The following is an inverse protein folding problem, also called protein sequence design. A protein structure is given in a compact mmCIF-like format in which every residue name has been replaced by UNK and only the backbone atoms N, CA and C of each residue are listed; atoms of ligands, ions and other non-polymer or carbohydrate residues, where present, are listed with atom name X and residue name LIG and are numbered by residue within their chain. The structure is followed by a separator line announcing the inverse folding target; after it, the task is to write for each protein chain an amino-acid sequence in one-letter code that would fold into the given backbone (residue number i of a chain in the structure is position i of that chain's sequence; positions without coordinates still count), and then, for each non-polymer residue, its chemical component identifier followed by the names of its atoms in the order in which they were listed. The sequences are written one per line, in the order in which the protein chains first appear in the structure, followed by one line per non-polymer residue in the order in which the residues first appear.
data_IF_626343288520
#
_entry.id   IF_626343288520
#
_cell.length_a   1.000
_cell.length_b   1.000
_cell.length_c   1.000
_cell.angle_alpha   90.00
_cell.angle_beta   90.00
_cell.angle_gamma   90.00
#
_symmetry.space_group_name_H-M   'P 1'
#
loop_
_entity.id
_entity.type
_entity.pdbx_description
1 polymer ?
#
# COMPACT_ATOMS: atom_id res chain seq x y z
N UNK A 1 10.90 17.26 -23.13
CA UNK A 1 10.48 16.60 -22.92
C UNK A 1 9.73 15.62 -23.39
N UNK A 2 9.55 14.43 -21.89
CA UNK A 2 9.55 12.87 -22.53
C UNK A 2 8.19 12.59 -22.41
N UNK A 3 7.53 12.37 -23.62
CA UNK A 3 6.27 12.15 -23.25
C UNK A 3 5.75 10.84 -22.59
N UNK A 4 5.29 11.02 -21.66
CA UNK A 4 4.66 9.50 -20.59
C UNK A 4 3.84 8.59 -21.93
N UNK A 5 4.54 7.57 -21.76
CA UNK A 5 3.83 6.36 -23.00
C UNK A 5 2.40 5.56 -21.74
N UNK A 6 1.25 5.79 -23.05
CA UNK A 6 0.14 5.20 -22.38
C UNK A 6 0.17 4.01 -21.50
N UNK A 7 -0.95 3.95 -20.37
CA UNK A 7 -0.63 2.91 -19.36
C UNK A 7 -1.22 1.79 -20.42
N UNK A 8 -1.04 0.94 -21.61
CA UNK A 8 -2.52 -0.12 -21.95
C UNK A 8 -2.32 -1.28 -21.82
N UNK A 9 -3.62 -2.33 -22.25
CA UNK A 9 -3.39 -3.93 -22.23
C UNK A 9 -1.74 -4.11 -23.18
N UNK A 10 -1.13 -3.79 -24.22
CA UNK A 10 -0.48 -4.48 -24.75
C UNK A 10 0.59 -3.91 -24.54
N UNK A 11 1.14 -2.71 -23.90
CA UNK A 11 2.40 -2.02 -23.36
C UNK A 11 2.28 -3.02 -22.17
N UNK A 12 1.66 -3.29 -20.80
CA UNK A 12 1.44 -4.23 -20.23
C UNK A 12 1.97 -5.91 -20.10
N UNK A 13 1.24 -5.78 -21.35
CA UNK A 13 1.89 -7.77 -21.86
C UNK A 13 2.86 -7.09 -21.94
N UNK A 14 3.64 -6.64 -22.76
CA UNK A 14 4.92 -6.67 -22.82
C UNK A 14 6.24 -6.30 -21.78
N UNK A 15 5.78 -5.34 -20.76
CA UNK A 15 6.46 -5.36 -19.88
C UNK A 15 6.64 -6.66 -18.87
N UNK A 16 4.94 -7.07 -19.02
CA UNK A 16 5.27 -8.40 -18.16
C UNK A 16 5.67 -9.77 -18.85
N UNK A 17 5.82 -9.71 -20.07
CA UNK A 17 6.87 -10.49 -20.47
C UNK A 17 8.31 -10.55 -20.79
N UNK A 18 9.23 -9.38 -21.07
CA UNK A 18 10.22 -8.69 -20.32
C UNK A 18 10.50 -8.90 -18.69
N UNK A 19 9.78 -8.82 -18.02
CA UNK A 19 10.05 -8.83 -16.93
C UNK A 19 10.10 -10.32 -16.43
N UNK A 20 9.28 -10.85 -16.73
CA UNK A 20 9.26 -12.67 -16.30
C UNK A 20 10.86 -13.36 -17.11
N UNK A 21 10.98 -12.50 -18.66
CA UNK A 21 12.18 -13.73 -19.05
C UNK A 21 13.24 -13.31 -18.13
N UNK A 22 13.25 -11.93 -17.65
CA UNK A 22 14.56 -11.59 -17.06
C UNK A 22 14.79 -11.84 -15.42
N UNK A 23 13.98 -12.44 -14.76
CA UNK A 23 13.56 -13.00 -13.42
C UNK A 23 13.32 -14.59 -13.69
N UNK A 24 13.76 -15.03 -15.08
CA UNK A 24 13.81 -16.59 -15.44
C UNK A 24 12.42 -16.96 -15.11
N UNK A 25 11.81 -16.83 -15.53
CA UNK A 25 9.90 -17.08 -15.36
C UNK A 25 9.25 -17.60 -16.35
N UNK A 26 8.29 -18.34 -16.91
CA UNK A 26 8.07 -18.70 -17.95
C UNK A 26 6.20 -17.59 -18.34
N UNK A 27 6.59 -16.73 -18.42
CA UNK A 27 5.15 -16.04 -19.09
C UNK A 27 4.36 -16.50 -20.35
N UNK A 28 4.24 -18.22 -20.84
CA UNK A 28 3.64 -18.50 -21.72
C UNK A 28 2.63 -19.18 -20.86
N UNK A 29 1.71 -19.04 -21.82
CA UNK A 29 0.42 -19.28 -20.63
C UNK A 29 -0.23 -18.78 -19.54
N UNK A 30 0.27 -17.38 -19.60
CA UNK A 30 -0.16 -16.72 -18.28
C UNK A 30 -1.64 -15.83 -18.53
N UNK A 31 -2.45 -15.58 -17.66
CA UNK A 31 -3.49 -15.30 -17.78
C UNK A 31 -3.93 -13.91 -17.23
N UNK A 32 -3.93 -12.96 -17.78
CA UNK A 32 -4.72 -11.92 -17.15
C UNK A 32 -5.78 -11.72 -16.48
N UNK A 33 -5.53 -11.23 -15.14
CA UNK A 33 -6.49 -11.50 -14.11
C UNK A 33 -7.10 -10.12 -14.08
N UNK A 34 -6.62 -8.97 -13.80
CA UNK A 34 -7.15 -7.89 -14.28
C UNK A 34 -6.40 -6.77 -14.71
N UNK A 35 -6.79 -5.77 -14.99
CA UNK A 35 -6.37 -4.26 -15.74
C UNK A 35 -7.31 -3.95 -15.25
N UNK A 36 -6.87 -2.10 -14.61
CA UNK A 36 -7.22 -1.22 -14.09
C UNK A 36 -5.96 -0.31 -13.75
N UNK A 37 -6.20 0.21 -12.52
CA UNK A 37 -4.99 1.11 -12.00
C UNK A 37 -3.49 0.12 -11.74
N UNK A 38 -3.61 -0.95 -12.01
CA UNK A 38 -2.43 -2.18 -12.18
C UNK A 38 -2.60 -3.03 -13.60
N UNK A 39 -2.09 -3.46 -13.66
CA UNK A 39 -2.66 -4.78 -14.56
C UNK A 39 -1.76 -6.09 -13.59
N UNK A 40 -2.36 -7.29 -13.82
CA UNK A 40 -2.06 -7.97 -12.69
C UNK A 40 -2.15 -9.53 -13.47
N UNK A 41 -1.85 -9.99 -13.65
CA UNK A 41 -1.02 -11.62 -13.97
C UNK A 41 -0.42 -12.23 -13.81
N UNK A 42 -1.29 -13.68 -14.17
CA UNK A 42 -0.70 -15.03 -13.02
C UNK A 42 0.06 -15.67 -14.43
N UNK A 43 0.78 -16.74 -14.05
CA UNK A 43 1.64 -17.86 -14.62
C UNK A 43 0.95 -18.76 -14.68
N UNK A 44 1.27 -19.29 -15.53
CA UNK A 44 0.27 -20.77 -16.08
C UNK A 44 0.66 -21.69 -14.74
N UNK A 45 1.65 -21.97 -14.30
CA UNK A 45 2.38 -23.00 -13.38
C UNK A 45 1.93 -22.32 -12.03
N UNK A 46 1.06 -21.62 -11.80
CA UNK A 46 0.95 -20.84 -10.57
C UNK A 46 1.58 -20.16 -10.09
N UNK A 47 2.99 -20.15 -10.04
CA UNK A 47 4.24 -20.34 -9.32
C UNK A 47 4.15 -18.58 -8.92
N UNK A 48 3.83 -17.61 -9.83
CA UNK A 48 3.77 -16.34 -9.15
C UNK A 48 2.43 -15.53 -9.79
N UNK A 49 2.40 -14.48 -9.28
CA UNK A 49 1.39 -13.50 -9.62
C UNK A 49 2.46 -11.93 -9.98
N UNK A 50 2.07 -11.54 -11.22
CA UNK A 50 3.20 -10.74 -11.62
C UNK A 50 2.21 -9.27 -11.79
N UNK A 51 2.48 -8.02 -11.29
CA UNK A 51 1.66 -6.70 -11.06
C UNK A 51 2.69 -6.36 -11.79
N UNK A 52 2.19 -5.28 -12.94
CA UNK A 52 2.73 -4.15 -13.53
C UNK A 52 1.76 -2.50 -12.83
N UNK A 53 3.00 -2.07 -12.54
CA UNK A 53 2.00 -0.67 -11.78
C UNK A 53 2.40 0.55 -12.40
N UNK A 54 1.90 1.78 -11.97
CA UNK A 54 2.20 2.80 -12.68
C UNK A 54 3.25 3.69 -12.01
N UNK A 55 3.26 3.49 -10.93
CA UNK A 55 4.22 4.36 -9.86
C UNK A 55 5.70 3.88 -9.06
N UNK A 56 6.93 3.91 -9.29
CA UNK A 56 7.84 3.52 -9.15
C UNK A 56 7.89 3.60 -7.42
N UNK A 57 7.52 5.14 -7.05
CA UNK A 57 7.66 5.62 -5.61
C UNK A 57 6.23 4.46 -4.98
N UNK A 58 5.28 4.20 -5.43
CA UNK A 58 3.97 3.19 -4.60
C UNK A 58 4.25 1.96 -4.74
N UNK A 59 5.23 1.13 -5.68
CA UNK A 59 5.83 -0.25 -5.82
C UNK A 59 6.45 -0.49 -4.89
N UNK A 60 7.96 0.66 -4.79
CA UNK A 60 8.90 0.58 -3.63
C UNK A 60 8.12 0.52 -2.63
N UNK A 61 7.28 1.69 -1.79
CA UNK A 61 7.01 1.28 -0.65
C UNK A 61 5.96 -0.25 -0.90
N UNK A 62 5.24 -0.73 -1.49
CA UNK A 62 4.51 -1.53 -1.34
C UNK A 62 5.09 -2.88 -1.33
N UNK A 63 6.53 -2.96 -1.88
CA UNK A 63 7.87 -4.12 -1.47
C UNK A 63 8.28 -4.44 -0.39
N UNK A 64 8.95 -2.90 0.31
CA UNK A 64 9.00 -2.69 1.45
C UNK A 64 8.19 -2.85 2.60
N UNK A 65 7.23 -2.62 2.47
CA UNK A 65 5.78 -3.17 3.86
C UNK A 65 5.57 -4.18 3.59
N UNK A 66 5.48 -4.99 2.57
CA UNK A 66 5.50 -6.36 2.52
C UNK A 66 6.59 -7.32 2.85
N UNK A 67 7.49 -6.77 2.65
CA UNK A 67 8.92 -7.42 2.89
C UNK A 67 8.78 -7.53 4.63
N UNK A 68 9.11 -6.34 5.35
CA UNK A 68 8.83 -6.00 6.78
C UNK A 68 7.78 -6.98 7.14
N UNK A 69 6.56 -6.79 6.95
CA UNK A 69 5.13 -7.76 7.73
C UNK A 69 5.64 -8.88 7.51
N UNK A 70 6.31 -9.73 5.86
CA UNK A 70 6.68 -11.09 6.27
C UNK A 70 7.63 -11.48 7.20
N UNK A 71 8.68 -10.62 6.97
CA UNK A 71 9.98 -10.82 8.49
C UNK A 71 9.04 -10.95 9.82
N UNK A 72 7.83 -10.27 9.67
CA UNK A 72 7.34 -10.05 11.12
C UNK A 72 6.03 -10.85 11.83
N UNK A 73 6.30 -12.16 10.38
CA UNK A 73 5.34 -13.27 10.41
C UNK A 73 3.59 -12.65 10.01
N UNK A 74 3.55 -11.96 9.38
CA UNK A 74 2.54 -11.50 9.06
C UNK A 74 2.08 -12.07 7.81
N UNK A 75 0.38 -12.13 7.70
CA UNK A 75 0.53 -12.76 6.35
C UNK A 75 0.61 -11.81 5.00
N UNK A 76 1.50 -11.33 4.40
CA UNK A 76 2.05 -10.68 3.34
C UNK A 76 1.99 -11.25 2.12
N UNK A 77 2.11 -11.14 0.73
CA UNK A 77 2.83 -11.51 -0.13
C UNK A 77 4.08 -11.23 -0.35
N UNK A 78 4.65 -12.62 -0.11
CA UNK A 78 5.95 -12.37 -0.20
C UNK A 78 6.51 -12.21 -1.38
N UNK A 79 7.47 -11.52 -1.68
CA UNK A 79 8.60 -11.25 -2.62
C UNK A 79 9.42 -12.45 -3.36
N UNK A 80 8.82 -12.75 -4.46
CA UNK A 80 9.38 -14.08 -5.06
C UNK A 80 9.99 -13.49 -5.47
N UNK A 81 11.64 -14.34 -5.24
CA UNK A 81 12.84 -14.58 -5.56
C UNK A 81 13.70 -13.24 -4.96
N UNK A 82 15.06 -13.56 -4.09
CA UNK A 82 15.91 -12.04 -3.45
C UNK A 82 16.53 -11.52 -4.34
N UNK A 83 15.46 -11.39 -5.98
CA UNK A 83 15.93 -10.13 -6.91
C UNK A 83 15.48 -8.95 -5.86
N UNK A 84 16.06 -8.18 -6.43
CA UNK A 84 15.73 -6.48 -5.67
C UNK A 84 14.73 -5.69 -6.51
N UNK A 85 13.18 -5.65 -5.70
CA UNK A 85 12.27 -5.10 -6.68
C UNK A 85 11.73 -3.80 -5.86
N UNK A 86 10.55 -3.14 -6.75
CA UNK A 86 10.26 -3.51 -7.88
C UNK A 86 11.06 -3.26 -9.54
N UNK A 87 10.93 -4.65 -10.06
CA UNK A 87 11.69 -4.47 -11.62
C UNK A 87 11.53 -3.61 -12.79
N UNK A 88 12.20 -2.55 -13.06
CA UNK A 88 11.99 -1.43 -14.12
C UNK A 88 11.68 -1.50 -15.06
N UNK A 89 10.97 -1.75 -16.45
CA UNK A 89 10.60 -1.91 -17.52
C UNK A 89 9.84 -0.73 -18.14
N UNK A 90 10.47 -0.36 -19.46
CA UNK A 90 9.77 0.51 -19.79
C UNK A 90 9.26 2.05 -19.21
N UNK A 91 9.80 2.02 -17.88
CA UNK A 91 9.25 3.14 -16.65
C UNK A 91 8.26 2.19 -16.57
N UNK A 92 7.79 1.36 -16.55
CA UNK A 92 6.67 0.90 -15.70
C UNK A 92 7.44 -0.27 -13.78
N UNK A 93 7.15 0.26 -13.11
CA UNK A 93 7.48 -0.63 -11.84
C UNK A 93 6.91 -2.44 -12.26
N UNK A 94 6.99 -3.44 -11.87
CA UNK A 94 6.97 -4.81 -11.62
C UNK A 94 7.19 -5.26 -11.05
N UNK A 95 6.89 -6.02 -9.81
CA UNK A 95 6.15 -7.26 -8.65
C UNK A 95 6.08 -7.93 -8.93
N UNK A 96 6.67 -9.63 -8.57
CA UNK A 96 6.42 -10.57 -8.27
C UNK A 96 6.09 -11.34 -7.02
N UNK A 97 4.91 -11.75 -6.58
CA UNK A 97 4.39 -12.24 -5.53
C UNK A 97 4.44 -13.98 -5.37
N UNK A 98 5.45 -14.44 -4.70
CA UNK A 98 4.44 -15.71 -4.94
C UNK A 98 3.33 -15.99 -4.33
N UNK A 99 2.83 -17.30 -4.71
CA UNK A 99 1.55 -18.01 -4.12
C UNK A 99 2.01 -19.07 -3.06
N UNK A 100 1.70 -18.38 -1.38
CA UNK A 100 2.45 -18.98 -0.73
C UNK A 100 1.58 -20.81 -0.55
N UNK A 101 0.00 -20.54 -1.41
CA UNK A 101 -0.93 -22.07 -1.10
C UNK A 101 -0.41 -22.74 -2.85
N UNK A 102 0.62 -22.32 -3.59
CA UNK A 102 0.71 -23.10 -5.30
C UNK A 102 -1.03 -23.27 -5.74
N UNK A 103 -1.46 -24.22 -6.14
CA UNK A 103 -2.57 -24.62 -6.80
C UNK A 103 -4.18 -24.59 -5.55
N UNK A 104 -3.53 -24.46 -4.54
CA UNK A 104 -4.33 -24.02 -3.45
C UNK A 104 -4.94 -22.59 -3.28
N UNK A 105 -4.03 -21.73 -4.38
CA UNK A 105 -4.65 -20.33 -4.14
C UNK A 105 -5.69 -20.28 -5.26
N UNK A 106 -6.86 -19.38 -4.14
CA UNK A 106 -8.50 -18.37 -4.61
C UNK A 106 -7.50 -17.36 -5.34
N UNK A 107 -7.55 -17.40 -6.69
CA UNK A 107 -7.85 -15.35 -7.32
C UNK A 107 -8.94 -14.99 -7.12
N UNK A 108 -8.80 -14.53 -6.22
CA UNK A 108 -9.82 -13.10 -5.84
C UNK A 108 -9.46 -11.97 -5.70
N UNK A 109 -8.78 -11.16 -6.94
CA UNK A 109 -8.40 -10.01 -6.84
C UNK A 109 -8.43 -8.74 -5.36
N UNK A 110 -7.63 -9.33 -4.38
CA UNK A 110 -7.34 -9.13 -3.10
C UNK A 110 -5.99 -8.50 -3.04
N UNK A 111 -6.02 -7.30 -2.42
CA UNK A 111 -4.65 -7.05 -2.32
C UNK A 111 -4.30 -7.21 -0.85
N UNK A 112 -5.28 -7.98 0.51
CA UNK A 112 -4.86 -8.35 1.66
C UNK A 112 -5.45 -9.72 1.70
N UNK A 113 -4.65 -11.30 0.96
CA UNK A 113 -5.61 -12.10 1.04
C UNK A 113 -4.67 -12.94 1.89
N UNK A 114 -5.77 -13.90 2.46
CA UNK A 114 -4.57 -15.28 3.24
C UNK A 114 -4.12 -16.01 2.23
N UNK A 115 -2.87 -17.16 3.05
CA UNK A 115 -2.00 -17.66 2.22
C UNK A 115 -2.71 -18.65 1.05
N UNK A 116 -4.30 -18.87 1.29
CA UNK A 116 -4.84 -19.23 0.04
C UNK A 116 -5.72 -18.32 -1.00
N UNK A 117 -5.57 -17.03 -1.01
CA UNK A 117 -6.04 -16.45 -1.75
C UNK A 117 -7.74 -15.81 -1.59
N UNK A 118 -7.83 -16.12 -0.36
CA UNK A 118 -9.18 -15.86 -0.05
C UNK A 118 -9.43 -14.78 0.96
N UNK A 119 -10.18 -14.06 1.50
CA UNK A 119 -10.44 -12.88 2.60
C UNK A 119 -9.91 -13.01 3.86
N UNK A 120 -9.18 -11.92 4.51
CA UNK A 120 -8.46 -11.95 5.85
C UNK A 120 -9.76 -12.11 6.77
N UNK A 121 -10.29 -12.98 7.39
CA UNK A 121 -10.70 -12.71 9.04
C UNK A 121 -10.08 -11.86 9.68
N UNK A 122 -11.16 -11.32 10.54
CA UNK A 122 -10.47 -9.72 11.13
C UNK A 122 -9.94 -10.47 12.17
N UNK A 123 -10.47 -11.71 12.87
CA UNK A 123 -9.70 -11.88 14.13
C UNK A 123 -8.21 -12.70 13.52
N UNK A 124 -8.21 -13.58 12.63
CA UNK A 124 -7.08 -13.65 12.16
C UNK A 124 -5.64 -12.05 11.88
N UNK A 125 -6.23 -11.65 11.19
CA UNK A 125 -5.86 -10.25 11.38
C UNK A 125 -5.77 -9.88 12.75
N UNK A 126 -6.29 -9.63 13.78
CA UNK A 126 -5.65 -9.15 14.97
C UNK A 126 -4.88 -10.23 15.88
N UNK A 127 -4.88 -11.20 15.39
CA UNK A 127 -3.69 -12.61 16.07
C UNK A 127 -2.22 -12.11 15.24
N UNK A 128 -2.24 -11.57 13.84
CA UNK A 128 -1.14 -11.02 13.56
C UNK A 128 -0.48 -10.14 13.89
N UNK A 129 -1.94 -8.57 14.03
CA UNK A 129 -0.95 -7.37 14.36
C UNK A 129 -0.55 -7.78 15.91
N UNK A 130 -0.88 -8.59 17.12
CA UNK A 130 -0.53 -8.38 17.83
C UNK A 130 0.86 -9.31 18.09
N UNK A 131 1.31 -10.19 16.76
CA UNK A 131 2.46 -10.76 17.06
C UNK A 131 3.84 -9.70 16.34
N UNK A 132 3.43 -8.94 15.83
CA UNK A 132 4.22 -7.84 15.29
C UNK A 132 4.30 -6.14 16.33
N UNK A 133 3.08 -6.59 17.30
CA UNK A 133 3.50 -5.48 18.33
C UNK A 133 3.98 -6.37 19.71
N UNK A 134 4.44 -7.98 19.83
CA UNK A 134 5.01 -7.71 20.59
C UNK A 134 6.72 -7.63 20.63
N UNK A 135 7.03 -8.21 19.04
CA UNK A 135 8.03 -8.11 18.26
C UNK A 135 8.49 -6.38 18.34
N UNK A 136 8.33 -5.69 18.17
CA UNK A 136 8.43 -3.91 18.46
C UNK A 136 8.35 -3.76 19.94
N UNK A 137 7.99 -4.53 21.21
CA UNK A 137 8.35 -4.60 22.32
C UNK A 137 7.03 -3.42 23.39
N UNK A 138 5.99 -3.66 22.08
CA UNK A 138 4.40 -3.07 22.21
C UNK A 138 3.62 -4.07 23.83
N UNK A 139 2.97 -3.78 24.50
CA UNK A 139 1.76 -4.59 25.27
C UNK A 139 0.70 -5.01 24.29
N UNK A 140 -0.12 -6.21 23.66
CA UNK A 140 -0.61 -6.01 22.38
C UNK A 140 -1.74 -6.36 22.67
N UNK A 141 -2.42 -5.78 24.23
CA UNK A 141 -3.73 -6.01 25.44
C UNK A 141 -4.19 -4.47 24.97
N UNK A 142 -3.33 -3.53 25.04
CA UNK A 142 -3.39 -1.96 24.67
C UNK A 142 -3.45 -1.34 23.06
N UNK A 143 -3.49 -2.20 22.32
CA UNK A 143 -3.42 -1.90 20.95
C UNK A 143 -4.73 -2.09 20.14
N UNK A 144 -4.74 -1.89 19.22
CA UNK A 144 -5.63 -2.16 18.20
C UNK A 144 -5.39 -1.75 16.64
N UNK A 145 -5.35 -2.33 15.70
CA UNK A 145 -5.42 -1.71 14.56
C UNK A 145 -5.54 -0.01 14.16
N UNK A 146 -6.86 0.06 14.44
CA UNK A 146 -7.91 1.48 14.74
C UNK A 146 -6.34 2.29 15.58
N UNK A 147 -5.55 2.77 16.22
CA UNK A 147 -4.80 3.10 16.62
C UNK A 147 -3.95 3.64 16.12
N UNK A 148 -3.16 2.68 14.80
CA UNK A 148 -2.57 3.26 13.67
C UNK A 148 -3.12 4.12 12.79
N UNK A 149 -4.34 4.54 12.77
CA UNK A 149 -5.21 5.07 11.92
C UNK A 149 -5.18 6.02 12.79
N UNK A 150 -4.97 6.54 13.71
CA UNK A 150 -5.02 7.58 15.10
C UNK A 150 -3.74 8.26 14.91
N UNK A 151 -3.02 7.88 15.22
CA UNK A 151 -1.52 7.57 14.79
C UNK A 151 -1.11 8.61 13.14
N UNK A 152 -1.55 7.79 12.21
CA UNK A 152 -1.70 8.26 10.76
C UNK A 152 -2.26 9.97 11.01
N UNK A 153 -3.01 10.32 11.46
CA UNK A 153 -3.70 11.21 11.60
C UNK A 153 -2.96 12.59 12.82
N UNK A 154 -2.64 11.82 13.73
CA UNK A 154 -1.74 12.87 14.21
C UNK A 154 -0.10 13.09 13.69
N UNK A 155 0.52 12.62 13.13
CA UNK A 155 1.50 12.44 11.99
C UNK A 155 0.98 13.97 11.03
N UNK A 156 -0.15 13.42 10.17
CA UNK A 156 -0.49 14.39 9.08
C UNK A 156 -1.20 15.93 10.01
N UNK A 157 -1.40 16.01 10.96
CA UNK A 157 -1.68 17.08 11.97
C UNK A 157 -0.71 18.06 12.23
N UNK A 158 0.70 17.60 12.93
CA UNK A 158 1.83 17.36 12.85
C UNK A 158 2.09 17.86 11.76
N UNK A 159 2.10 17.74 10.60
CA UNK A 159 2.86 18.32 9.38
C UNK A 159 2.16 19.61 8.88
N UNK A 160 1.25 19.79 9.44
CA UNK A 160 0.29 21.09 9.23
C UNK A 160 -0.67 21.00 8.25
N UNK A 161 -0.92 19.67 7.69
CA UNK A 161 -1.82 19.24 6.81
C UNK A 161 -3.40 19.69 6.76
N UNK A 162 -4.33 20.49 5.92
CA UNK A 162 -5.28 20.63 6.59
C UNK A 162 -6.23 19.92 6.94
N UNK A 163 -6.93 19.48 7.97
CA UNK A 163 -8.65 18.34 8.44
C UNK A 163 -9.33 18.28 7.72
N UNK A 164 -9.54 18.55 6.48
CA UNK A 164 -10.18 18.41 5.53
C UNK A 164 -9.56 17.28 4.43
N UNK A 165 -8.68 17.68 4.16
CA UNK A 165 -7.77 16.76 3.17
C UNK A 165 -7.23 15.23 4.30
N UNK A 166 -7.04 15.55 5.53
CA UNK A 166 -6.66 14.37 6.14
C UNK A 166 -8.04 13.82 6.12
N UNK A 167 -8.96 14.44 5.80
CA UNK A 167 -10.56 13.50 6.58
C UNK A 167 -10.59 12.94 5.05
N UNK A 168 -10.40 13.60 4.19
CA UNK A 168 -10.29 12.39 2.65
C UNK A 168 -9.66 11.44 2.43
N UNK A 169 -8.49 11.61 3.49
CA UNK A 169 -7.24 10.72 2.82
C UNK A 169 -7.89 9.31 3.94
N UNK A 170 -8.48 9.44 5.25
CA UNK A 170 -8.65 8.00 6.08
C UNK A 170 -10.44 7.81 5.54
N UNK A 171 -10.69 8.83 4.49
CA UNK A 171 -12.27 7.68 3.74
C UNK A 171 -12.96 8.36 4.94
N UNK A 172 -13.47 9.61 5.49
CA UNK A 172 -14.58 10.05 6.70
C UNK A 172 -15.66 11.22 5.62
N UNK A 173 -16.86 10.35 5.50
CA UNK A 173 -18.18 11.25 4.93
C UNK A 173 -18.20 12.06 5.71
N UNK A 174 -17.22 13.49 5.74
CA UNK A 174 -17.20 15.02 6.52
C UNK A 174 -15.98 15.16 7.54
N UNK A 175 -15.79 16.45 8.10
CA UNK A 175 -14.69 16.25 9.25
C UNK A 175 -15.36 16.27 10.63
N UNK A 176 -16.34 16.14 10.76
CA UNK A 176 -17.02 15.69 12.64
C UNK A 176 -16.36 14.82 13.56
N UNK A 177 -16.12 14.26 12.62
CA UNK A 177 -15.32 12.97 13.55
C UNK A 177 -13.88 13.17 13.95
N UNK A 178 -13.18 13.92 12.78
CA UNK A 178 -11.81 14.04 12.90
C UNK A 178 -11.83 14.81 13.53
N UNK A 179 -12.79 15.95 13.26
CA UNK A 179 -12.94 17.40 14.33
C UNK A 179 -12.67 16.80 16.10
N UNK A 180 -13.83 16.24 16.28
CA UNK A 180 -13.93 16.09 17.64
C UNK A 180 -12.98 14.37 18.18
N UNK A 181 -12.02 13.89 17.68
CA UNK A 181 -11.52 13.03 17.56
C UNK A 181 -9.95 13.70 17.81
N UNK A 182 -9.76 14.34 17.04
CA UNK A 182 -8.27 14.66 16.96
C UNK A 182 -7.83 16.80 17.38
N UNK A 183 -9.18 17.10 18.00
CA UNK A 183 -9.12 18.49 18.73
C UNK A 183 -8.09 18.99 19.36
N UNK A 184 -7.27 17.79 20.31
CA UNK A 184 -6.30 17.77 21.27
C UNK A 184 -5.06 18.00 20.88
N UNK A 185 -4.82 17.19 19.38
CA UNK A 185 -3.43 17.43 18.85
C UNK A 185 -3.35 18.25 17.58
N UNK A 186 -4.34 19.03 17.50
CA UNK A 186 -4.47 19.92 16.43
C UNK A 186 -3.81 20.92 17.38
N UNK A 187 -2.57 21.34 17.50
CA UNK A 187 -1.94 23.20 18.06
C UNK A 187 -0.98 23.52 17.16
N UNK A 188 -1.09 24.99 16.57
CA UNK A 188 -1.59 26.41 17.28
C UNK A 188 -2.68 26.87 16.04
N UNK A 189 -3.83 26.47 15.39
CA UNK A 189 -4.31 27.29 14.80
C UNK A 189 -4.68 28.58 15.10
N UNK A 190 -4.95 28.98 16.25
CA UNK A 190 -5.12 29.78 17.25
C UNK A 190 -4.09 30.62 16.89
N UNK A 191 -2.62 30.41 16.95
CA UNK A 191 -1.79 31.49 16.37
C UNK A 191 -0.87 31.88 15.48
N UNK A 192 -2.03 31.17 14.09
CA UNK A 192 -1.37 31.67 13.05
C UNK A 192 -2.55 32.26 12.48
N UNK A 193 -3.76 32.41 13.02
CA UNK A 193 -4.60 33.09 12.68
C UNK A 193 -4.64 34.84 13.61
N UNK A 194 -3.86 34.59 14.59
CA UNK A 194 -3.62 35.98 15.47
C UNK A 194 -2.44 36.35 14.53
N UNK A 195 -1.14 36.01 14.08
CA UNK A 195 -0.06 36.33 13.06
C UNK A 195 -0.60 36.57 11.75
N UNK A 196 -1.75 36.44 11.58
CA UNK A 196 -2.34 36.67 10.23
C UNK A 196 -3.19 38.05 9.96
N UNK A 197 -3.97 38.03 11.50
CA UNK A 197 -4.55 39.02 11.77
C UNK A 197 -3.70 40.09 11.68
N UNK A 198 -2.87 40.19 12.56
CA UNK A 198 -1.73 41.25 12.93
C UNK A 198 -1.27 41.58 11.35
N UNK A 199 -0.64 41.14 10.55
CA UNK A 199 0.26 40.98 9.13
C UNK A 199 -1.30 41.52 8.43
N UNK A 200 -2.47 41.63 8.38
CA UNK A 200 -3.36 42.32 7.73
C UNK A 200 -3.84 43.86 8.45
N UNK A 201 -3.70 44.16 9.42
CA UNK A 201 -3.35 44.42 10.30
C UNK A 201 -2.07 46.38 10.39
N UNK A 202 -1.70 45.13 9.84
CA UNK A 202 0.34 46.19 10.21
C UNK A 202 0.33 46.44 8.35
N UNK A 203 -0.76 46.25 7.53
CA UNK A 203 -0.50 46.33 6.12
C UNK A 203 -1.74 47.29 5.44
N UNK A 204 -2.19 47.92 6.46
CA UNK A 204 -3.35 49.26 6.41
C UNK A 204 -3.00 50.75 7.16
#
# INVERSE_FOLDING_TARGET
MTTTKAFTSERTQAVFEAACAFAGLDAAGAKRVRFGENAIFRLADNSAVVRVGRSIPAATKEVLVAGWLAENAFPAATSLLGAEQPFIEDGLPVTFARRLAGDNWEENGLVFASAVGRELDAANVRRAFRRVLKKAGLVPADWTPRELRHSFVSLLSDSSMELEKISRLVGHNGTTVTEKVYRHQLRPVIQHGAETMDRIFTSM
#
